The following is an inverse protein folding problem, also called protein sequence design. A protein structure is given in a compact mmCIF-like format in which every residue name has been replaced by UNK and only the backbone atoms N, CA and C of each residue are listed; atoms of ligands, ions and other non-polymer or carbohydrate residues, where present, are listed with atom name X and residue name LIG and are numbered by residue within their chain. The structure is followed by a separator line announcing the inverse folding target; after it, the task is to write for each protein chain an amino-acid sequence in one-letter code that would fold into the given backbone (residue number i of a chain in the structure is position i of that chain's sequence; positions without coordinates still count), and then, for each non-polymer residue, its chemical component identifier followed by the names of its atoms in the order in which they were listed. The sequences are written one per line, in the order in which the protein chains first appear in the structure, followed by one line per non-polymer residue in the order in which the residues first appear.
data_IF_299209189616
#
_entry.id   IF_299209189616
#
_cell.length_a   1.000
_cell.length_b   1.000
_cell.length_c   1.000
_cell.angle_alpha   90.00
_cell.angle_beta   90.00
_cell.angle_gamma   90.00
#
_symmetry.space_group_name_H-M   'P 1'
#
loop_
_entity.id
_entity.type
_entity.pdbx_description
1 polymer ?
#
# COMPACT_ATOMS: atom_id res chain seq x y z
N UNK A 1 -17.78 -26.74 14.21
CA UNK A 1 -17.92 -27.02 12.55
C UNK A 1 -17.64 -25.55 12.40
N UNK A 2 -16.49 -25.30 12.46
CA UNK A 2 -15.44 -23.69 11.93
C UNK A 2 -15.26 -23.64 10.41
N UNK A 3 -16.31 -22.95 10.39
CA UNK A 3 -16.93 -22.61 8.51
C UNK A 3 -15.92 -21.37 8.19
N UNK A 4 -15.34 -20.95 8.89
CA UNK A 4 -14.66 -19.32 9.48
C UNK A 4 -13.44 -19.39 9.47
N UNK A 5 -12.57 -20.46 9.47
CA UNK A 5 -11.30 -20.31 9.58
C UNK A 5 -10.25 -21.14 8.28
N UNK A 6 -10.60 -19.01 7.57
CA UNK A 6 -9.75 -18.69 6.39
C UNK A 6 -8.32 -18.07 7.38
N UNK A 7 -7.44 -19.00 7.47
CA UNK A 7 -6.39 -18.33 7.69
C UNK A 7 -5.68 -17.87 6.42
N UNK A 8 -5.93 -16.38 6.42
CA UNK A 8 -5.31 -15.65 5.12
C UNK A 8 -3.35 -16.35 5.21
N UNK A 9 -3.27 -16.64 3.43
CA UNK A 9 -2.19 -16.87 3.52
C UNK A 9 -1.13 -15.86 2.57
N UNK A 10 0.40 -15.79 2.97
CA UNK A 10 0.85 -14.67 2.57
C UNK A 10 0.95 -15.10 0.66
N UNK A 11 1.13 -13.46 -0.18
CA UNK A 11 1.27 -14.01 -1.37
C UNK A 11 2.70 -14.81 -1.35
N UNK A 12 3.84 -14.41 -1.29
CA UNK A 12 4.76 -14.72 -1.20
C UNK A 12 5.00 -15.99 -0.03
N UNK A 13 5.13 -17.44 -0.60
CA UNK A 13 5.34 -18.14 0.61
C UNK A 13 6.60 -18.48 1.12
N UNK A 14 7.52 -17.57 1.10
CA UNK A 14 8.73 -17.34 1.79
C UNK A 14 8.70 -16.33 3.05
N UNK A 15 7.29 -15.53 2.90
CA UNK A 15 7.44 -14.69 3.86
C UNK A 15 6.37 -15.52 5.39
N UNK A 16 6.64 -15.04 6.43
CA UNK A 16 5.75 -15.58 7.49
C UNK A 16 4.53 -15.66 7.73
N UNK A 17 3.87 -16.18 8.51
CA UNK A 17 2.14 -16.19 8.17
C UNK A 17 2.05 -14.27 9.39
N UNK A 18 1.20 -13.63 8.82
CA UNK A 18 0.53 -12.66 9.83
C UNK A 18 -0.10 -13.16 10.94
N UNK A 19 0.53 -12.13 11.89
CA UNK A 19 -0.01 -12.73 13.20
C UNK A 19 -0.82 -11.44 13.53
N UNK A 20 -2.10 -11.50 14.73
CA UNK A 20 -3.22 -10.97 14.99
C UNK A 20 -2.95 -9.36 15.06
N UNK A 21 -1.24 -8.97 15.06
CA UNK A 21 -1.51 -7.44 15.06
C UNK A 21 -1.12 -7.02 13.75
N UNK A 22 -0.61 -7.65 12.75
CA UNK A 22 -0.54 -7.13 11.51
C UNK A 22 -1.29 -6.83 10.55
N UNK A 23 -1.31 -6.09 9.56
CA UNK A 23 -2.15 -5.35 8.34
C UNK A 23 -1.78 -6.29 7.20
N UNK A 24 -2.87 -7.00 6.83
CA UNK A 24 -3.17 -7.58 5.55
C UNK A 24 -3.56 -6.70 4.49
N UNK A 25 -3.07 -6.77 3.11
CA UNK A 25 -4.00 -6.08 2.43
C UNK A 25 -3.80 -7.29 0.93
N UNK A 26 -5.21 -7.55 -0.28
CA UNK A 26 -5.20 -8.32 -0.75
C UNK A 26 -4.88 -7.82 -2.36
N UNK A 27 -4.63 -6.41 -2.41
CA UNK A 27 -4.30 -5.72 -4.53
C UNK A 27 -3.62 -4.77 -3.70
N UNK A 28 -2.52 -4.66 -5.10
CA UNK A 28 -1.66 -4.13 -4.60
C UNK A 28 -1.97 -2.18 -4.99
N UNK A 29 -1.31 -1.42 -3.93
CA UNK A 29 -1.63 -0.08 -3.70
C UNK A 29 -1.27 0.59 -5.39
N UNK A 30 -2.38 1.23 -6.25
CA UNK A 30 -2.07 2.02 -7.39
C UNK A 30 -0.83 3.30 -7.34
N UNK A 31 -0.65 3.35 -8.83
CA UNK A 31 0.19 4.59 -8.72
C UNK A 31 -0.24 6.48 -8.44
N UNK A 32 0.14 6.85 -7.34
CA UNK A 32 -0.22 7.93 -6.60
C UNK A 32 0.26 9.18 -7.51
N UNK A 33 1.78 9.42 -8.86
CA UNK A 33 1.79 10.06 -9.05
C UNK A 33 1.26 11.11 -9.57
N UNK A 34 0.11 10.50 -10.61
CA UNK A 34 -0.55 10.93 -11.70
C UNK A 34 -2.20 11.18 -11.33
N UNK A 35 -2.42 11.85 -11.89
CA UNK A 35 -4.15 12.33 -11.61
C UNK A 35 -5.17 11.26 -12.02
N UNK A 36 -5.82 10.47 -11.45
CA UNK A 36 -6.35 9.85 -11.81
C UNK A 36 -7.97 9.54 -11.29
N UNK A 37 -8.79 10.15 -11.42
CA UNK A 37 -9.97 10.87 -11.03
C UNK A 37 -10.92 9.27 -10.81
N UNK A 38 -11.07 8.55 -11.46
CA UNK A 38 -11.68 7.21 -11.51
C UNK A 38 -11.22 6.43 -10.11
N UNK A 39 -10.13 6.55 -9.91
CA UNK A 39 -9.69 6.00 -8.27
C UNK A 39 -9.52 7.00 -7.47
N UNK A 40 -9.78 8.50 -7.51
CA UNK A 40 -9.94 9.65 -6.31
C UNK A 40 -8.40 10.02 -6.09
N UNK A 41 -7.51 9.87 -7.24
CA UNK A 41 -6.16 10.17 -7.22
C UNK A 41 -5.85 11.49 -7.25
N UNK A 42 -5.55 12.46 -6.65
CA UNK A 42 -5.48 13.28 -7.36
C UNK A 42 -3.98 13.81 -8.38
N UNK A 43 -3.22 13.21 -7.94
CA UNK A 43 -1.61 12.96 -8.61
C UNK A 43 -0.86 14.08 -7.20
N UNK A 44 0.29 13.73 -7.61
CA UNK A 44 1.51 14.56 -6.80
C UNK A 44 2.38 16.21 -7.29
N UNK A 45 1.58 16.66 -8.61
CA UNK A 45 2.06 17.70 -9.47
C UNK A 45 1.60 18.80 -8.22
N UNK A 46 2.47 20.09 -8.41
CA UNK A 46 2.55 21.27 -6.84
C UNK A 46 2.00 21.07 -5.78
N UNK A 47 2.67 19.83 -5.32
CA UNK A 47 2.59 19.94 -3.98
C UNK A 47 3.70 20.24 -3.73
N UNK A 48 4.00 20.81 -2.21
CA UNK A 48 4.98 21.23 -1.65
C UNK A 48 6.44 19.98 -1.25
N UNK A 49 7.68 20.26 -1.75
CA UNK A 49 8.67 19.12 -1.28
C UNK A 49 9.77 19.89 -0.45
N UNK A 50 10.33 18.97 0.20
CA UNK A 50 12.34 19.28 0.05
C UNK A 50 13.32 19.41 -0.03
N UNK A 51 13.56 20.05 -0.61
CA UNK A 51 14.83 19.74 -2.10
C UNK A 51 16.07 19.59 -1.07
N UNK A 52 16.59 19.25 0.28
CA UNK A 52 17.24 18.63 0.77
C UNK A 52 17.22 17.02 0.94
N UNK A 53 16.16 16.75 1.32
CA UNK A 53 15.27 15.43 1.17
C UNK A 53 15.42 14.36 0.40
N UNK A 54 16.30 13.48 0.34
CA UNK A 54 16.59 12.26 -0.16
C UNK A 54 15.05 11.17 -0.03
N UNK A 55 13.97 11.53 0.80
CA UNK A 55 13.28 11.18 0.61
C UNK A 55 11.77 10.73 -0.13
N UNK A 56 10.71 10.26 0.08
CA UNK A 56 9.72 10.45 -0.33
C UNK A 56 9.00 12.29 -0.65
N UNK A 57 9.28 12.82 0.59
CA UNK A 57 9.29 14.38 0.78
C UNK A 57 9.64 15.15 0.01
N UNK A 58 10.82 14.77 -1.10
CA UNK A 58 11.68 14.81 -1.81
C UNK A 58 11.19 15.80 -2.83
N UNK A 59 12.29 16.55 -2.88
CA UNK A 59 12.16 17.17 -5.23
C UNK A 59 13.29 16.19 -6.05
#
# INVERSE_FOLDING_TARGET
RDRYRFQLRPHNPDHKTPGVKDLVYLESSPGFCEKNPRLGIPGTHGRACNDTSIGVDGC
#
